data_IF_443182158348
#
_entry.id   IF_443182158348
#
_cell.length_a   1.000
_cell.length_b   1.000
_cell.length_c   1.000
_cell.angle_alpha   90.00
_cell.angle_beta   90.00
_cell.angle_gamma   90.00
#
_symmetry.space_group_name_H-M   'P 1'
#
loop_
_entity.id
_entity.type
_entity.pdbx_description
1 polymer ?
#
# COMPACT_ATOMS: atom_id res chain seq x y z
N UNK A 1 14.17 12.37 3.83
CA UNK A 1 12.54 12.66 3.20
C UNK A 1 11.44 11.48 2.89
N UNK A 2 10.53 10.82 3.47
CA UNK A 2 9.73 10.10 3.23
C UNK A 2 9.06 9.85 1.88
N UNK A 3 8.64 9.56 1.56
CA UNK A 3 7.82 9.49 -0.08
C UNK A 3 7.55 8.11 -0.09
N UNK A 4 6.49 7.87 -1.18
CA UNK A 4 5.52 7.14 -1.41
C UNK A 4 6.24 6.11 -2.59
N UNK A 5 6.83 5.34 -2.67
CA UNK A 5 7.53 4.08 -3.04
C UNK A 5 6.30 2.92 -3.20
N UNK A 6 6.70 2.61 -5.21
CA UNK A 6 5.79 1.81 -5.58
C UNK A 6 6.68 0.22 -5.52
N UNK A 7 6.16 -0.84 -5.39
CA UNK A 7 6.55 -2.45 -5.77
C UNK A 7 5.74 -2.43 -6.65
N UNK A 8 5.86 -2.36 -7.83
CA UNK A 8 5.40 -3.10 -9.65
C UNK A 8 4.74 -4.30 -9.63
N UNK A 9 5.64 -5.32 -9.21
CA UNK A 9 4.77 -6.67 -8.79
C UNK A 9 3.81 -7.05 -8.02
N UNK A 10 3.69 -5.72 -7.03
CA UNK A 10 2.45 -6.36 -6.03
C UNK A 10 1.18 -5.90 -5.99
N UNK A 11 1.15 -4.82 -7.25
CA UNK A 11 -0.27 -4.58 -7.26
C UNK A 11 -1.17 -5.24 -8.46
N UNK A 12 -2.52 -5.37 -8.26
CA UNK A 12 -3.16 -6.00 -8.74
C UNK A 12 -4.35 -5.32 -9.66
N UNK A 13 -4.74 -3.52 -9.62
CA UNK A 13 -5.29 -3.10 -10.41
C UNK A 13 -6.55 -2.95 -9.41
N UNK A 14 -6.60 -3.06 -8.13
CA UNK A 14 -8.04 -2.60 -7.43
C UNK A 14 -8.67 -1.17 -7.56
N UNK A 15 -7.34 -0.36 -7.67
CA UNK A 15 -8.15 1.00 -8.03
C UNK A 15 -8.69 1.77 -6.86
N UNK A 16 -8.44 1.24 -5.82
CA UNK A 16 -8.83 1.77 -4.49
C UNK A 16 -7.85 3.08 -4.35
N UNK A 17 -6.91 3.73 -4.86
CA UNK A 17 -5.91 4.29 -4.45
C UNK A 17 -6.17 5.11 -5.21
N UNK A 18 -6.94 4.96 -6.26
CA UNK A 18 -7.36 6.43 -7.13
C UNK A 18 -8.68 6.87 -6.18
N UNK A 19 -9.72 5.75 -6.32
CA UNK A 19 -11.12 6.29 -5.77
C UNK A 19 -10.90 6.68 -4.65
N UNK A 20 -10.09 6.83 -3.96
CA UNK A 20 -10.07 7.44 -2.50
C UNK A 20 -8.97 8.82 -2.56
N UNK A 21 -7.90 9.02 -3.59
CA UNK A 21 -6.97 9.72 -3.80
C UNK A 21 -8.31 11.04 -4.16
N UNK A 22 -8.91 10.48 -5.61
CA UNK A 22 -10.26 11.60 -5.73
C UNK A 22 -11.20 11.57 -4.97
N UNK A 23 -11.54 11.27 -4.20
CA UNK A 23 -12.45 11.73 -3.52
C UNK A 23 -12.14 12.65 -2.03
N UNK A 24 -10.64 12.37 -1.64
CA UNK A 24 -9.77 13.51 -0.85
C UNK A 24 -9.71 14.75 -1.35
N UNK A 25 -9.64 14.28 -2.50
CA UNK A 25 -9.31 15.96 -3.33
C UNK A 25 -10.64 16.36 -3.81
N UNK A 26 -11.66 16.10 -4.53
CA UNK A 26 -12.67 16.71 -5.37
C UNK A 26 -14.06 16.12 -4.66
N UNK A 27 -13.66 15.53 -3.45
CA UNK A 27 -15.25 15.07 -2.82
C UNK A 27 -16.16 13.84 -3.45
N UNK A 28 -15.85 13.82 -4.60
CA UNK A 28 -16.50 12.50 -5.60
C UNK A 28 -15.35 11.19 -6.16
N UNK A 29 -16.38 10.24 -5.48
CA UNK A 29 -15.53 8.81 -5.98
C UNK A 29 -15.02 8.39 -7.87
N UNK A 30 -13.86 8.87 -8.05
CA UNK A 30 -13.83 8.61 -9.55
C UNK A 30 -12.73 8.41 -9.76
N UNK A 31 -12.44 7.50 -11.02
CA UNK A 31 -11.16 7.11 -11.19
C UNK A 31 -10.17 7.90 -12.76
N UNK A 32 -10.60 9.29 -12.25
CA UNK A 32 -10.09 10.22 -13.47
C UNK A 32 -9.36 11.20 -12.72
N UNK A 33 -9.81 11.88 -11.31
CA UNK A 33 -9.30 12.80 -10.58
C UNK A 33 -8.35 11.94 -9.65
N UNK A 34 -7.65 12.93 -8.96
CA UNK A 34 -6.42 12.43 -8.11
C UNK A 34 -5.41 12.33 -8.72
N UNK A 35 -3.97 12.69 -7.47
CA UNK A 35 -2.63 12.41 -7.59
C UNK A 35 -2.01 10.82 -7.86
N UNK A 36 -2.82 10.07 -7.45
CA UNK A 36 -2.11 8.65 -8.63
C UNK A 36 -3.26 8.03 -9.46
N UNK A 37 -2.33 7.07 -10.10
CA UNK A 37 -3.30 6.57 -11.12
C UNK A 37 -2.44 4.78 -11.91
N UNK A 38 -3.53 4.34 -11.12
CA UNK A 38 -3.09 2.77 -11.86
C UNK A 38 -3.02 2.71 -13.30
N UNK A 39 -1.63 1.99 -13.45
CA UNK A 39 -1.87 1.91 -15.63
C UNK A 39 -1.77 0.34 -15.40
N UNK A 40 -2.19 -0.40 -16.10
CA UNK A 40 -2.09 -1.30 -16.44
C UNK A 40 -0.92 -1.42 -18.11
N UNK A 41 -0.26 -2.12 -17.71
CA UNK A 41 1.11 -2.71 -18.77
C UNK A 41 0.58 -3.65 -19.52
N UNK A 42 0.15 -4.31 -20.55
CA UNK A 42 -0.15 -5.08 -21.37
C UNK A 42 1.05 -6.25 -21.23
N UNK A 43 2.35 -6.30 -21.62
CA UNK A 43 3.26 -6.43 -22.20
C UNK A 43 3.84 -7.19 -20.87
N UNK A 44 4.04 -6.31 -19.31
CA UNK A 44 4.11 -7.33 -18.20
C UNK A 44 3.15 -8.11 -17.56
N UNK A 45 2.23 -7.76 -18.16
CA UNK A 45 0.55 -8.50 -17.20
C UNK A 45 0.32 -8.06 -15.89
N UNK A 46 0.73 -6.77 -15.48
CA UNK A 46 0.64 -6.29 -14.34
C UNK A 46 -0.01 -4.81 -14.21
N UNK A 47 -0.02 -4.36 -13.15
CA UNK A 47 -0.74 -3.02 -12.60
C UNK A 47 0.17 -2.14 -12.21
N UNK A 48 0.73 -0.84 -12.41
CA UNK A 48 1.69 0.04 -12.10
C UNK A 48 0.91 1.31 -11.68
N UNK A 49 0.68 1.52 -10.11
CA UNK A 49 0.58 2.70 -9.61
C UNK A 49 1.33 3.52 -9.73
N UNK A 50 1.11 5.13 -10.46
CA UNK A 50 1.77 6.22 -10.67
C UNK A 50 1.37 7.08 -9.77
N UNK A 51 2.10 7.71 -8.84
CA UNK A 51 2.15 8.27 -7.76
C UNK A 51 2.34 9.49 -8.29
N UNK A 52 2.20 11.31 -8.32
CA UNK A 52 2.67 11.90 -8.36
C UNK A 52 2.34 13.29 -7.27
N UNK A 53 2.48 12.66 -5.70
CA UNK A 53 2.60 13.59 -4.55
C UNK A 53 3.51 12.68 -3.64
N UNK A 54 3.89 14.06 -2.72
CA UNK A 54 4.79 13.68 -1.47
C UNK A 54 4.34 12.51 -0.45
N UNK A 55 2.64 12.58 -0.47
CA UNK A 55 1.50 11.52 0.72
C UNK A 55 1.50 12.64 1.33
N UNK A 56 1.58 14.11 1.25
CA UNK A 56 0.62 14.79 2.28
C UNK A 56 -1.09 14.89 1.63
N UNK A 57 -1.71 14.06 2.14
CA UNK A 57 -3.12 14.19 2.08
C UNK A 57 -3.71 15.17 2.87
N UNK A 58 -4.54 15.64 2.06
CA UNK A 58 -5.23 17.64 2.70
C UNK A 58 -6.57 16.44 4.07
N UNK A 59 -6.99 15.47 3.58
CA UNK A 59 -7.76 15.00 4.20
C UNK A 59 -7.73 13.58 4.52
N UNK A 60 -6.66 13.08 5.11
CA UNK A 60 -6.05 12.04 4.98
C UNK A 60 -7.17 10.41 6.38
N UNK A 61 -7.25 9.69 6.03
CA UNK A 61 -8.66 9.33 6.75
C UNK A 61 -7.34 7.95 8.25
N UNK A 62 -6.63 8.21 8.07
CA UNK A 62 -5.96 7.82 8.85
C UNK A 62 -4.65 8.71 9.55
N UNK A 63 -5.13 8.70 11.34
CA UNK A 63 -4.08 9.81 11.94
C UNK A 63 -2.83 9.51 12.21
N UNK A 64 -2.33 7.98 11.73
CA UNK A 64 -0.52 8.06 11.73
C UNK A 64 0.27 8.81 11.10
N UNK A 65 -0.12 9.44 10.11
CA UNK A 65 0.35 10.59 9.28
C UNK A 65 0.94 9.79 8.14
N UNK A 66 0.16 8.13 7.67
CA UNK A 66 0.54 7.87 6.93
C UNK A 66 -0.49 8.16 5.44
N UNK A 67 -0.33 8.37 4.23
CA UNK A 67 -0.97 8.86 3.16
C UNK A 67 -2.12 7.33 3.05
N UNK A 68 -3.21 7.79 2.89
CA UNK A 68 -4.37 7.11 2.73
C UNK A 68 -4.40 6.07 1.27
N UNK A 69 -3.96 6.22 0.50
CA UNK A 69 -3.39 5.42 -0.69
C UNK A 69 -2.73 4.23 -0.02
N UNK A 70 -1.85 4.62 0.67
CA UNK A 70 -0.81 3.77 1.38
C UNK A 70 -1.31 2.88 2.49
N UNK A 71 -2.06 3.55 3.15
CA UNK A 71 -2.98 2.61 4.45
C UNK A 71 -3.85 1.31 3.62
N UNK A 72 -4.85 2.03 2.36
CA UNK A 72 -5.85 1.33 2.13
C UNK A 72 -5.45 0.22 1.26
N UNK A 73 -3.99 0.23 0.49
CA UNK A 73 -3.49 -0.90 -0.51
C UNK A 73 -3.51 -2.20 0.34
N UNK A 74 -4.78 -3.20 -0.51
CA UNK A 74 -4.24 -4.28 0.25
C UNK A 74 -3.70 -5.27 0.03
N UNK A 75 -2.84 -4.91 -0.95
CA UNK A 75 -1.47 -5.88 -1.48
C UNK A 75 -0.18 -5.61 -1.11
N UNK A 76 -0.22 -4.09 -0.20
CA UNK A 76 1.21 -3.95 0.19
C UNK A 76 1.69 -3.19 -1.23
N UNK A 77 1.32 -3.16 -2.03
CA UNK A 77 2.27 -2.36 -3.24
C UNK A 77 2.97 -0.60 -3.14
N UNK A 78 2.10 -0.28 -2.25
CA UNK A 78 2.84 1.19 -1.96
C UNK A 78 3.11 1.41 -0.89
N UNK A 79 4.63 1.85 -0.17
CA UNK A 79 5.52 1.83 0.62
C UNK A 79 5.59 3.62 0.97
N UNK A 80 5.22 3.89 1.91
CA UNK A 80 5.37 5.24 2.46
C UNK A 80 6.73 5.41 3.70
N UNK A 81 8.14 5.38 3.31
CA UNK A 81 9.01 5.45 3.90
C UNK A 81 10.32 6.56 3.49
N UNK A 82 11.20 6.53 4.02
CA UNK A 82 12.57 6.66 3.62
C UNK A 82 13.29 6.00 2.48
N UNK A 83 14.13 6.36 2.00
CA UNK A 83 14.47 5.46 0.67
C UNK A 83 14.86 4.26 1.36
N UNK A 84 16.18 3.81 2.42
CA UNK A 84 16.73 2.86 2.95
C UNK A 84 15.65 1.62 3.20
N UNK A 85 14.87 2.33 3.78
CA UNK A 85 13.48 1.33 4.54
C UNK A 85 12.71 0.88 3.34
N UNK A 86 12.68 1.61 2.64
CA UNK A 86 11.69 1.30 1.32
C UNK A 86 12.34 0.69 0.45
N UNK A 87 13.72 0.35 0.47
CA UNK A 87 14.09 -0.64 -0.24
C UNK A 87 14.50 -2.01 0.42
N UNK A 88 14.73 -2.10 1.86
CA UNK A 88 14.65 -3.05 2.66
C UNK A 88 13.27 -3.84 2.28
N UNK A 89 11.81 -2.96 2.87
CA UNK A 89 10.88 -3.24 2.35
C UNK A 89 10.26 -3.92 1.28
N UNK A 90 10.71 -3.47 0.35
CA UNK A 90 10.87 -3.75 -0.89
C UNK A 90 11.35 -5.52 -1.33
N UNK A 91 12.42 -5.73 -0.86
CA UNK A 91 13.28 -6.91 -0.84
C UNK A 91 12.38 -8.00 -0.23
N UNK A 92 12.15 -7.59 1.17
CA UNK A 92 10.92 -8.51 1.59
C UNK A 92 9.86 -8.61 1.25
N UNK A 93 8.55 -7.69 0.79
CA UNK A 93 7.32 -7.98 0.04
C UNK A 93 7.66 -8.88 -1.13
N UNK A 94 8.56 -8.65 -1.67
CA UNK A 94 8.64 -9.50 -3.22
C UNK A 94 9.11 -10.99 -2.45
N UNK A 95 10.06 -11.17 -2.02
CA UNK A 95 10.44 -12.46 -1.35
C UNK A 95 9.02 -13.39 -0.33
N UNK A 96 8.50 -11.99 -0.11
CA UNK A 96 7.01 -13.30 0.73
C UNK A 96 6.16 -13.38 -0.46
N UNK A 97 5.85 -12.45 -1.41
CA UNK A 97 5.20 -12.73 -2.58
C UNK A 97 5.38 -14.16 -3.00
N UNK A 98 6.94 -14.48 -3.14
CA UNK A 98 6.60 -15.78 -4.22
C UNK A 98 6.36 -16.88 -3.57
N UNK A 99 6.37 -16.77 -2.09
CA UNK A 99 5.69 -18.20 -1.77
C UNK A 99 4.47 -18.92 -1.96
N UNK A 100 3.28 -17.52 -1.80
CA UNK A 100 2.33 -17.86 -2.18
C UNK A 100 0.80 -17.16 -3.05
N UNK A 101 0.45 -17.61 -3.94
CA UNK A 101 -0.46 -16.95 -5.33
C UNK A 101 -1.56 -16.07 -4.50
N UNK A 102 -1.71 -16.26 -3.18
CA UNK A 102 -2.82 -15.55 -2.67
C UNK A 102 -2.19 -13.94 -2.31
N UNK A 103 -0.93 -14.23 -2.09
CA UNK A 103 -0.51 -12.64 -1.76
C UNK A 103 -0.66 -11.76 -2.68
N UNK A 104 -1.15 -12.18 -3.93
CA UNK A 104 -1.08 -11.26 -4.73
C UNK A 104 -2.55 -10.09 -5.04
N UNK A 105 -3.49 -10.72 -4.03
CA UNK A 105 -4.96 -10.18 -3.86
C UNK A 105 -4.63 -9.89 -2.11
N UNK A 106 -3.93 -10.20 -0.97
CA UNK A 106 -3.99 -9.56 0.07
C UNK A 106 -2.60 -10.08 0.43
N UNK A 107 -2.07 -8.87 1.29
CA UNK A 107 -1.01 -8.58 1.60
C UNK A 107 -0.33 -9.09 3.34
N UNK A 108 -0.33 -10.58 3.67
CA UNK A 108 -0.56 -11.12 4.82
C UNK A 108 0.31 -10.25 6.21
N UNK A 109 1.14 -9.76 5.64
CA UNK A 109 1.65 -8.58 6.34
C UNK A 109 1.44 -7.15 7.26
N UNK A 110 0.40 -6.89 6.26
CA UNK A 110 -0.40 -6.14 6.40
C UNK A 110 -1.74 -5.69 6.56
N UNK A 111 -2.23 -6.87 6.41
CA UNK A 111 -3.85 -7.24 6.85
C UNK A 111 -3.71 -8.14 7.33
N UNK A 112 -4.05 -8.51 8.66
CA UNK A 112 -4.46 -9.91 9.39
C UNK A 112 -5.90 -10.68 8.38
N UNK A 113 -5.62 -12.02 8.33
CA UNK A 113 -6.58 -12.19 7.41
C UNK A 113 -8.10 -12.27 8.40
N UNK A 114 -9.38 -12.27 7.78
CA UNK A 114 -10.31 -12.47 8.66
C UNK A 114 -10.62 -13.34 9.99
N UNK A 115 -10.08 -14.24 9.82
CA UNK A 115 -9.67 -15.58 10.98
C UNK A 115 -8.69 -14.81 12.04
N UNK A 116 -7.86 -13.98 12.01
CA UNK A 116 -6.61 -13.11 12.32
C UNK A 116 -7.49 -12.29 13.42
N UNK A 117 -7.86 -12.21 14.61
CA UNK A 117 -8.13 -11.10 15.39
C UNK A 117 -6.98 -9.93 15.43
N UNK A 118 -7.30 -8.76 14.83
CA UNK A 118 -5.71 -7.85 14.68
C UNK A 118 -5.63 -7.77 16.64
N UNK A 119 -6.16 -7.80 17.41
CA UNK A 119 -5.66 -7.90 18.91
C UNK A 119 -4.61 -8.53 18.99
N UNK A 120 -4.41 -9.80 18.47
CA UNK A 120 -3.33 -11.05 18.68
C UNK A 120 -2.06 -10.37 18.28
N UNK A 121 -2.07 -9.31 17.24
CA UNK A 121 -0.59 -8.81 16.70
C UNK A 121 -0.04 -7.94 17.58
N UNK A 122 -1.00 -6.77 17.95
CA UNK A 122 -0.57 -5.88 18.94
C UNK A 122 0.42 -6.16 20.24
N UNK A 123 0.25 -7.60 20.16
CA UNK A 123 0.67 -8.71 21.83
C UNK A 123 2.12 -8.83 20.86
N UNK A 124 2.12 -9.76 19.79
CA UNK A 124 3.53 -10.74 19.39
C UNK A 124 4.44 -9.11 18.70
N UNK A 125 4.07 -8.16 18.03
CA UNK A 125 4.37 -6.64 17.99
C UNK A 125 5.59 -5.53 19.00
N UNK A 126 4.77 -6.00 19.65
CA UNK A 126 4.90 -5.18 21.19
C UNK A 126 5.77 -6.21 21.96
N UNK A 127 5.92 -7.55 21.80
CA UNK A 127 7.08 -8.74 22.36
C UNK A 127 7.94 -9.24 21.35
N UNK A 128 8.58 -8.12 20.49
CA UNK A 128 9.32 -8.61 19.43
C UNK A 128 10.54 -7.21 19.47
N UNK A 129 10.43 -6.45 20.40
CA UNK A 129 10.90 -5.04 20.75
C UNK A 129 11.77 -5.48 21.95
N UNK A 130 12.01 -6.20 22.38
CA UNK A 130 13.46 -6.34 23.64
C UNK A 130 14.23 -7.06 22.99
N UNK A 131 14.94 -6.62 22.79
CA UNK A 131 16.65 -7.18 23.38
C UNK A 131 17.25 -6.09 24.05
#
# INVERSE_FOLDING_TARGET
MKRIYVVEDLCNGCRLCESFCASLEEGVFSSHGGRIRVTTVPSKRCSIPIVDCNGECIRSIHEDGRPTCVALCPTGALIYAELERAVQARLEYEAARQKHSLFKIIAPWKWPFPWLRPNEQRARSAEGEVM
#
